data_IF_668355921927
#
_entry.id   IF_668355921927
#
_cell.length_a   1.000
_cell.length_b   1.000
_cell.length_c   1.000
_cell.angle_alpha   90.00
_cell.angle_beta   90.00
_cell.angle_gamma   90.00
#
_symmetry.space_group_name_H-M   'P 1'
#
loop_
_entity.id
_entity.type
_entity.pdbx_description
1 polymer ?
#
# COMPACT_ATOMS: atom_id res chain seq x y z
N UNK A 1 36.96 -2.91 9.45
CA UNK A 1 35.21 -2.63 8.73
C UNK A 1 33.91 -3.64 8.79
N UNK A 2 34.32 -4.77 8.25
CA UNK A 2 33.18 -5.71 8.59
C UNK A 2 32.19 -5.81 9.89
N UNK A 3 33.23 -5.66 10.65
CA UNK A 3 32.69 -6.08 11.98
C UNK A 3 31.89 -4.68 12.70
N UNK A 4 32.45 -3.42 11.97
CA UNK A 4 31.33 -2.06 12.06
C UNK A 4 30.41 -2.24 11.81
N UNK A 5 30.12 -2.90 10.78
CA UNK A 5 28.33 -2.40 9.63
C UNK A 5 28.17 -3.37 9.82
N UNK A 6 28.04 -4.60 10.62
CA UNK A 6 27.71 -5.75 11.48
C UNK A 6 27.01 -5.13 12.67
N UNK A 7 27.89 -4.64 13.51
CA UNK A 7 27.35 -3.68 14.69
C UNK A 7 26.11 -2.75 14.05
N UNK A 8 26.67 -1.86 13.52
CA UNK A 8 25.68 -0.67 12.71
C UNK A 8 24.36 -1.63 12.31
N UNK A 9 24.13 -2.46 11.43
CA UNK A 9 23.17 -3.02 11.23
C UNK A 9 22.41 -3.87 12.11
N UNK A 10 22.79 -4.44 12.75
CA UNK A 10 22.33 -4.54 14.02
C UNK A 10 21.48 -3.49 14.78
N UNK A 11 22.56 -2.45 15.22
CA UNK A 11 21.53 -1.26 15.99
C UNK A 11 20.38 -0.83 15.73
N UNK A 12 20.41 -0.46 13.88
CA UNK A 12 19.67 -0.27 13.12
C UNK A 12 18.12 -0.96 13.11
N UNK A 13 18.67 -2.52 13.18
CA UNK A 13 18.05 -3.53 13.48
C UNK A 13 16.73 -3.49 14.17
N UNK A 14 17.55 -3.44 15.54
CA UNK A 14 16.67 -3.45 16.83
C UNK A 14 15.87 -2.12 17.15
N UNK A 15 16.40 -0.79 16.74
CA UNK A 15 15.42 0.51 16.83
C UNK A 15 14.82 0.51 16.09
N UNK A 16 15.05 0.33 14.72
CA UNK A 16 13.44 -0.29 13.76
C UNK A 16 12.64 -1.52 14.40
N UNK A 17 12.99 -2.46 14.85
CA UNK A 17 12.17 -3.69 15.89
C UNK A 17 11.58 -2.64 16.93
N UNK A 18 12.14 -1.61 17.87
CA UNK A 18 11.87 -1.48 18.92
C UNK A 18 10.89 0.18 18.78
N UNK A 19 11.21 0.60 17.80
CA UNK A 19 9.72 1.61 17.19
C UNK A 19 8.88 1.18 16.43
N UNK A 20 8.99 0.03 15.73
CA UNK A 20 7.59 -0.93 15.06
C UNK A 20 6.53 -1.20 16.33
N UNK A 21 7.31 -1.74 17.27
CA UNK A 21 7.09 -2.37 18.34
C UNK A 21 5.65 -1.39 19.12
N UNK A 22 6.27 -0.47 19.28
CA UNK A 22 6.18 1.04 19.90
C UNK A 22 4.64 1.42 18.99
N UNK A 23 4.92 2.07 17.81
CA UNK A 23 3.92 1.94 17.24
C UNK A 23 2.90 1.23 17.25
N UNK A 24 3.14 0.16 17.25
CA UNK A 24 2.35 -1.28 16.88
C UNK A 24 1.42 -1.34 18.41
N UNK A 25 1.55 -1.14 19.69
CA UNK A 25 1.21 -0.92 20.77
C UNK A 25 0.52 0.07 20.81
N UNK A 26 1.00 1.19 20.42
CA UNK A 26 0.04 2.82 20.39
C UNK A 26 -1.19 2.24 19.56
N UNK A 27 -1.21 1.84 18.32
CA UNK A 27 -2.10 1.85 17.66
C UNK A 27 -3.40 0.64 18.30
N UNK A 28 -2.63 -0.47 19.02
CA UNK A 28 -3.31 -1.76 19.48
C UNK A 28 -4.33 -0.77 20.67
N UNK A 29 -3.51 0.05 21.65
CA UNK A 29 -4.48 0.82 22.60
C UNK A 29 -5.15 1.97 22.00
N UNK A 30 -5.53 2.33 20.90
CA UNK A 30 -6.13 3.62 20.25
C UNK A 30 -6.62 3.10 19.24
N UNK A 31 -8.04 2.48 19.28
CA UNK A 31 -9.17 2.78 18.05
C UNK A 31 -9.07 4.19 17.22
N UNK A 32 -9.11 4.16 15.93
CA UNK A 32 -9.31 5.84 15.50
C UNK A 32 -10.43 5.48 14.87
N UNK A 33 -11.58 6.88 15.24
CA UNK A 33 -12.39 7.08 14.14
C UNK A 33 -12.02 8.27 13.41
N UNK A 34 -12.34 8.05 11.70
CA UNK A 34 -12.46 9.60 11.17
C UNK A 34 -13.71 10.35 11.06
N UNK A 35 -14.01 11.04 11.45
CA UNK A 35 -15.02 11.81 11.44
C UNK A 35 -15.27 12.72 9.63
N UNK A 36 -16.85 12.28 9.82
CA UNK A 36 -16.66 11.92 7.91
C UNK A 36 -16.76 13.77 7.83
N UNK A 37 -15.77 13.82 6.81
CA UNK A 37 -15.57 15.17 5.79
C UNK A 37 -14.79 15.88 6.67
N UNK A 38 -14.01 15.37 7.89
CA UNK A 38 -12.98 16.21 8.49
C UNK A 38 -11.58 15.62 8.73
N UNK A 39 -10.47 15.65 8.81
CA UNK A 39 -9.54 15.17 8.62
C UNK A 39 -9.09 14.83 10.30
N UNK A 40 -10.00 15.22 10.90
CA UNK A 40 -9.61 15.31 12.48
C UNK A 40 -9.56 13.49 13.21
N UNK A 41 -8.80 13.21 13.53
CA UNK A 41 -9.07 11.62 13.74
C UNK A 41 -9.21 11.43 15.71
N UNK A 42 -10.26 11.12 15.80
CA UNK A 42 -10.72 11.22 16.98
C UNK A 42 -10.31 9.62 17.86
N UNK A 43 -9.70 9.28 19.25
CA UNK A 43 -9.10 8.04 19.65
C UNK A 43 -10.26 7.37 20.17
N UNK A 44 -10.29 6.23 19.92
CA UNK A 44 -11.50 6.11 21.00
C UNK A 44 -10.52 4.95 21.40
N UNK A 45 -10.90 4.83 23.28
CA UNK A 45 -10.56 3.33 23.45
C UNK A 45 -10.97 1.78 22.83
N UNK A 46 -9.92 0.99 22.47
CA UNK A 46 -10.71 -0.59 21.87
C UNK A 46 -10.40 -1.58 23.24
N UNK A 47 -10.47 -2.98 22.87
CA UNK A 47 -10.59 -3.99 23.52
C UNK A 47 -9.60 -4.37 23.30
N UNK A 48 -8.44 -4.03 24.30
CA UNK A 48 -6.72 -4.12 24.70
C UNK A 48 -6.76 -5.58 24.22
N UNK A 49 -7.80 -6.98 25.16
CA UNK A 49 -7.88 -7.87 24.87
C UNK A 49 -7.52 -8.61 23.54
N UNK A 50 -8.62 -8.28 23.03
CA UNK A 50 -8.68 -8.29 21.36
C UNK A 50 -7.78 -8.42 20.87
N UNK A 51 -7.27 -7.09 20.68
CA UNK A 51 -5.95 -6.61 20.22
C UNK A 51 -4.78 -7.33 20.66
N UNK A 52 -4.33 -7.71 21.24
CA UNK A 52 -3.15 -8.41 22.34
C UNK A 52 -3.43 -9.64 21.81
N UNK A 53 -4.94 -10.76 21.84
CA UNK A 53 -4.86 -11.73 21.28
C UNK A 53 -4.77 -11.96 19.77
N UNK A 54 -5.07 -10.87 18.80
CA UNK A 54 -4.53 -10.54 17.32
C UNK A 54 -3.22 -10.90 17.27
N UNK A 55 -2.65 -10.09 18.09
CA UNK A 55 -1.14 -9.69 18.35
C UNK A 55 -0.16 -11.36 17.88
N UNK A 56 -1.01 -12.03 19.58
CA UNK A 56 0.12 -13.29 19.64
C UNK A 56 -0.83 -14.30 18.32
N UNK A 57 -1.51 -14.72 17.98
CA UNK A 57 -1.68 -14.92 16.71
C UNK A 57 -1.23 -15.30 15.81
N UNK A 58 -0.94 -13.85 15.28
CA UNK A 58 0.03 -13.31 14.07
C UNK A 58 1.42 -13.76 14.63
N UNK A 59 1.65 -13.33 15.68
CA UNK A 59 3.32 -14.02 16.51
C UNK A 59 3.62 -15.51 16.08
N UNK A 60 2.89 -16.34 16.62
CA UNK A 60 2.05 -17.77 16.80
C UNK A 60 2.35 -18.07 14.98
N UNK A 61 1.65 -17.71 14.34
CA UNK A 61 1.72 -17.83 12.86
C UNK A 61 2.85 -17.14 12.00
N UNK A 62 3.52 -16.61 12.00
CA UNK A 62 4.62 -16.60 11.97
C UNK A 62 5.71 -17.56 12.25
N UNK A 63 5.74 -17.78 13.54
CA UNK A 63 6.83 -18.82 13.93
C UNK A 63 6.49 -20.53 13.34
N UNK A 64 5.26 -20.59 13.25
CA UNK A 64 4.66 -22.01 12.17
C UNK A 64 5.44 -21.80 11.13
N UNK A 65 5.04 -20.47 10.37
CA UNK A 65 5.87 -20.39 8.74
C UNK A 65 7.02 -20.50 8.87
N UNK A 66 7.68 -19.73 9.86
CA UNK A 66 9.31 -19.72 9.52
C UNK A 66 9.63 -20.94 10.18
N UNK A 67 8.98 -21.99 10.88
CA UNK A 67 9.58 -23.09 11.09
C UNK A 67 9.43 -24.08 10.05
N UNK A 68 8.24 -23.91 8.88
CA UNK A 68 8.41 -24.49 7.76
C UNK A 68 8.70 -24.15 6.78
N UNK A 69 8.90 -22.70 7.02
CA UNK A 69 9.80 -22.46 5.27
C UNK A 69 11.22 -23.16 4.91
N UNK A 70 11.47 -23.72 5.11
CA UNK A 70 13.09 -24.28 5.03
C UNK A 70 12.62 -25.21 3.64
N UNK A 71 11.33 -25.79 3.60
CA UNK A 71 11.00 -26.70 2.31
C UNK A 71 10.20 -25.94 0.95
N UNK A 72 10.11 -24.72 0.84
CA UNK A 72 9.51 -23.49 0.27
C UNK A 72 10.63 -23.35 -0.76
N UNK A 73 10.44 -24.04 -2.23
CA UNK A 73 11.46 -22.99 -3.46
C UNK A 73 10.73 -22.16 -3.82
N UNK A 74 11.65 -21.20 -4.18
CA UNK A 74 11.52 -20.07 -4.67
C UNK A 74 10.25 -19.50 -5.84
N UNK A 75 10.48 -20.98 -6.48
CA UNK A 75 9.76 -20.70 -7.72
C UNK A 75 8.09 -20.74 -7.37
N UNK A 76 7.81 -21.98 -6.37
CA UNK A 76 6.66 -21.46 -5.67
C UNK A 76 6.20 -20.12 -5.12
N UNK A 77 7.05 -19.62 -4.62
CA UNK A 77 7.08 -18.42 -4.03
C UNK A 77 6.85 -17.19 -5.09
N UNK A 78 6.68 -17.23 -5.80
CA UNK A 78 6.80 -16.55 -6.99
C UNK A 78 5.25 -16.64 -7.81
N UNK A 79 4.77 -17.83 -7.49
CA UNK A 79 3.59 -18.02 -8.40
C UNK A 79 2.87 -17.59 -7.15
N UNK A 80 2.74 -17.85 -5.69
CA UNK A 80 1.81 -17.51 -4.69
C UNK A 80 2.20 -15.73 -4.75
N UNK A 81 2.96 -15.11 -4.95
CA UNK A 81 3.05 -13.32 -5.38
C UNK A 81 1.91 -13.35 -6.52
N UNK A 82 2.52 -13.79 -7.68
CA UNK A 82 1.79 -13.59 -8.61
C UNK A 82 -0.09 -13.63 -8.03
N UNK A 83 -0.28 -14.64 -7.75
CA UNK A 83 -1.44 -15.44 -7.23
C UNK A 83 -1.84 -14.10 -6.42
N UNK A 84 -1.29 -13.71 -5.63
CA UNK A 84 -1.99 -12.95 -4.25
C UNK A 84 -1.83 -11.53 -4.70
N UNK A 85 -1.38 -11.02 -5.57
CA UNK A 85 -1.03 -10.15 -6.03
C UNK A 85 -2.15 -9.90 -7.56
N UNK A 86 -2.79 -10.90 -8.09
CA UNK A 86 -3.92 -10.83 -9.06
C UNK A 86 -5.32 -11.18 -8.18
N UNK A 87 -5.46 -11.80 -6.84
CA UNK A 87 -6.27 -11.34 -6.34
C UNK A 87 -6.65 -10.32 -5.44
N UNK A 88 -5.38 -9.54 -5.00
CA UNK A 88 -5.58 -8.39 -4.63
C UNK A 88 -6.38 -7.46 -5.18
N UNK A 89 -5.56 -7.00 -6.27
CA UNK A 89 -6.36 -6.12 -7.53
C UNK A 89 -7.57 -6.38 -7.94
N UNK A 90 -7.13 -7.78 -8.28
CA UNK A 90 -9.18 -8.32 -8.37
C UNK A 90 -9.98 -7.76 -7.52
N UNK A 91 -9.92 -8.49 -6.28
CA UNK A 91 -10.78 -7.57 -4.99
C UNK A 91 -11.21 -5.93 -5.14
N UNK A 92 -10.05 -5.20 -5.32
CA UNK A 92 -10.20 -3.86 -5.36
C UNK A 92 -10.87 -3.59 -6.18
N UNK A 93 -10.45 -3.81 -7.56
CA UNK A 93 -11.45 -4.00 -8.76
C UNK A 93 -12.70 -4.25 -8.55
N UNK A 94 -12.94 -5.34 -7.89
CA UNK A 94 -14.66 -5.71 -7.88
C UNK A 94 -15.17 -4.72 -7.01
N UNK A 95 -14.51 -4.16 -5.39
CA UNK A 95 -14.95 -3.30 -5.18
C UNK A 95 -15.49 -1.64 -5.57
N UNK A 96 -14.05 -1.37 -6.46
CA UNK A 96 -14.18 0.01 -7.23
C UNK A 96 -15.07 -0.22 -8.45
N UNK A 97 -15.94 -1.14 -8.81
CA UNK A 97 -16.93 -1.57 -9.80
C UNK A 97 -18.42 -1.43 -8.99
N UNK A 98 -18.34 -1.78 -8.24
CA UNK A 98 -19.48 -1.57 -7.32
C UNK A 98 -19.81 -0.83 -6.35
N UNK A 99 -18.82 -0.26 -5.84
CA UNK A 99 -19.10 0.93 -4.72
C UNK A 99 -19.24 2.49 -5.49
N UNK A 100 -20.14 2.87 -4.78
CA UNK A 100 -20.47 4.68 -5.08
C UNK A 100 -19.41 4.96 -4.18
N UNK A 101 -18.19 5.46 -5.23
CA UNK A 101 -17.14 5.95 -4.59
C UNK A 101 -17.63 7.68 -4.83
N UNK A 102 -17.53 8.74 -3.57
CA UNK A 102 -17.53 9.65 -3.96
C UNK A 102 -16.08 10.45 -3.37
N UNK A 103 -15.48 10.92 -4.71
CA UNK A 103 -14.32 11.88 -3.56
C UNK A 103 -14.80 13.22 -3.36
N UNK A 104 -13.46 13.10 -2.00
CA UNK A 104 -13.79 14.27 -1.24
C UNK A 104 -12.18 15.02 -0.66
N UNK A 105 -12.53 15.89 -0.57
CA UNK A 105 -10.82 16.43 -0.28
C UNK A 105 -10.04 16.82 -1.17
N UNK A 106 -8.58 16.93 -0.76
CA UNK A 106 -7.67 16.85 -2.13
C UNK A 106 -7.96 15.64 -2.79
N UNK A 107 -8.57 14.44 -3.08
CA UNK A 107 -9.17 13.63 -3.81
C UNK A 107 -9.87 13.74 -5.01
N UNK A 108 -10.51 15.23 -4.54
CA UNK A 108 -11.74 15.77 -5.43
C UNK A 108 -10.86 16.48 -5.98
N UNK A 109 -10.02 17.16 -5.50
CA UNK A 109 -9.10 18.01 -6.40
C UNK A 109 -7.88 17.11 -7.05
N UNK A 110 -7.43 16.46 -7.10
CA UNK A 110 -6.86 15.45 -7.85
C UNK A 110 -7.55 14.86 -9.33
N UNK A 111 -8.62 14.37 -9.05
CA UNK A 111 -9.74 13.94 -10.02
C UNK A 111 -10.20 15.13 -10.91
N UNK A 112 -10.58 16.28 -10.50
CA UNK A 112 -10.80 17.21 -11.01
C UNK A 112 -9.56 18.19 -11.73
N UNK A 113 -8.65 17.84 -11.59
CA UNK A 113 -7.41 18.07 -12.45
C UNK A 113 -7.03 17.45 -13.02
N UNK A 114 -7.24 16.09 -13.34
CA UNK A 114 -6.62 15.13 -14.13
C UNK A 114 -7.38 15.08 -15.18
N UNK A 115 -9.06 15.30 -14.76
CA UNK A 115 -10.48 15.55 -15.48
C UNK A 115 -9.86 16.42 -16.60
N UNK A 116 -9.77 17.84 -16.27
CA UNK A 116 -9.35 18.85 -17.30
C UNK A 116 -8.14 18.58 -18.14
N UNK A 117 -7.38 17.62 -17.58
CA UNK A 117 -5.93 17.53 -18.34
C UNK A 117 -6.36 16.13 -19.44
N UNK A 118 -7.01 15.59 -18.51
CA UNK A 118 -8.09 14.53 -19.75
C UNK A 118 -8.50 15.27 -21.44
N UNK A 119 -9.36 16.22 -20.71
CA UNK A 119 -10.09 16.90 -21.83
C UNK A 119 -9.41 17.99 -22.53
N UNK A 120 -8.07 17.93 -22.12
CA UNK A 120 -7.32 18.91 -23.15
C UNK A 120 -7.00 20.26 -22.33
N UNK A 121 -7.85 20.38 -20.87
CA UNK A 121 -7.23 21.82 -20.43
C UNK A 121 -6.17 21.68 -19.36
N UNK A 122 -5.23 22.74 -20.19
CA UNK A 122 -4.35 22.51 -19.72
C UNK A 122 -3.71 23.92 -18.72
N UNK A 123 -4.62 24.38 -17.98
CA UNK A 123 -4.48 25.88 -17.32
C UNK A 123 -3.70 25.03 -15.88
N UNK A 124 -3.97 24.11 -15.70
CA UNK A 124 -3.22 23.68 -14.21
C UNK A 124 -1.84 23.43 -14.13
N UNK A 125 -1.47 23.37 -15.55
CA UNK A 125 0.74 23.62 -15.53
C UNK A 125 1.08 24.85 -15.42
N UNK A 126 -0.17 26.39 -15.74
CA UNK A 126 0.45 27.43 -15.19
C UNK A 126 0.72 27.89 -14.19
N UNK A 127 1.28 28.90 -13.92
CA UNK A 127 1.81 29.90 -12.93
C UNK A 127 0.98 29.75 -11.83
N UNK A 128 0.91 29.18 -10.73
CA UNK A 128 0.24 29.31 -9.15
C UNK A 128 -1.24 28.24 -9.42
N UNK A 129 -1.04 27.42 -10.17
CA UNK A 129 -2.00 26.32 -10.15
C UNK A 129 -1.49 24.91 -9.78
N UNK A 130 -1.90 23.90 -9.52
CA UNK A 130 -1.92 22.73 -8.90
C UNK A 130 -0.47 21.63 -9.47
N UNK A 131 -0.21 21.65 -10.49
CA UNK A 131 0.48 20.87 -10.78
C UNK A 131 1.96 22.16 -11.13
N UNK A 132 2.20 23.52 -11.24
CA UNK A 132 3.21 24.25 -10.83
C UNK A 132 3.58 24.57 -9.55
N UNK A 133 2.38 24.50 -8.38
CA UNK A 133 2.80 24.15 -7.04
C UNK A 133 3.38 22.36 -6.78
N UNK A 134 2.82 21.72 -7.07
CA UNK A 134 3.14 20.49 -6.35
C UNK A 134 3.81 19.20 -7.94
N UNK A 135 4.93 19.93 -8.89
CA UNK A 135 5.14 19.21 -10.09
C UNK A 135 5.56 17.91 -9.77
N UNK A 136 5.70 17.28 -8.75
CA UNK A 136 6.09 15.87 -8.34
C UNK A 136 4.94 15.25 -8.71
N UNK A 137 4.06 15.22 -8.89
CA UNK A 137 2.82 15.06 -8.79
C UNK A 137 2.00 14.83 -10.65
N UNK A 138 3.02 15.32 -11.60
CA UNK A 138 2.91 14.95 -12.90
C UNK A 138 3.35 13.62 -13.40
N UNK A 139 4.30 12.99 -12.53
CA UNK A 139 4.54 11.28 -11.97
C UNK A 139 3.24 10.32 -12.56
N UNK A 140 2.39 11.00 -11.06
CA UNK A 140 1.40 9.96 -11.07
C UNK A 140 -0.22 10.72 -12.02
N UNK A 141 0.34 11.91 -12.36
CA UNK A 141 -0.68 12.54 -13.45
C UNK A 141 -0.15 11.57 -14.81
N UNK A 142 0.48 11.45 -15.19
CA UNK A 142 0.99 10.54 -16.17
C UNK A 142 0.23 8.94 -16.32
N UNK A 143 0.88 8.22 -15.07
CA UNK A 143 0.30 7.18 -14.90
C UNK A 143 -1.55 6.59 -14.93
N UNK A 144 -1.82 7.91 -14.88
CA UNK A 144 -3.42 7.77 -14.34
C UNK A 144 -3.81 8.01 -15.99
N UNK A 145 -3.49 8.93 -16.42
CA UNK A 145 -3.93 9.81 -17.77
C UNK A 145 -3.67 9.32 -18.81
N UNK A 146 -2.36 8.15 -19.37
CA UNK A 146 -2.28 7.43 -20.50
C UNK A 146 -3.03 5.91 -20.36
N UNK A 147 -3.11 5.76 -19.59
CA UNK A 147 -4.00 4.30 -19.66
C UNK A 147 -5.92 4.87 -20.04
N UNK A 148 -5.79 6.05 -18.80
CA UNK A 148 -7.66 6.38 -19.51
C UNK A 148 -8.25 6.83 -20.64
N UNK A 149 -6.66 7.40 -21.61
CA UNK A 149 -7.07 7.87 -22.92
C UNK A 149 -7.08 6.60 -23.86
N UNK A 150 -5.69 5.90 -23.58
CA UNK A 150 -5.88 4.44 -24.19
C UNK A 150 -7.78 3.54 -23.81
N UNK A 151 -8.38 3.70 -23.10
CA UNK A 151 -9.12 3.30 -22.98
C UNK A 151 -10.26 3.81 -22.89
N UNK A 152 -10.47 5.20 -23.39
CA UNK A 152 -11.31 6.13 -23.99
C UNK A 152 -12.59 6.07 -22.79
N UNK A 153 -11.77 6.09 -21.28
CA UNK A 153 -12.66 6.54 -20.22
C UNK A 153 -12.17 6.80 -19.20
N UNK A 154 -12.90 8.34 -18.63
CA UNK A 154 -12.54 8.80 -17.43
C UNK A 154 -13.46 8.83 -16.22
N UNK A 155 -12.89 8.26 -15.31
CA UNK A 155 -14.07 7.74 -14.16
C UNK A 155 -13.62 7.46 -12.81
N UNK A 156 -13.59 7.67 -12.13
CA UNK A 156 -13.37 7.45 -10.29
C UNK A 156 -12.68 5.95 -9.87
N UNK A 157 -14.06 4.69 -10.86
CA UNK A 157 -13.39 3.75 -10.73
C UNK A 157 -12.57 3.04 -11.70
N UNK A 158 -12.50 3.73 -12.79
CA UNK A 158 -11.21 3.60 -13.96
C UNK A 158 -9.48 4.00 -12.72
N UNK A 159 -9.64 5.24 -12.56
CA UNK A 159 -8.57 5.19 -11.87
C UNK A 159 -8.36 4.23 -10.50
N UNK A 160 -9.60 4.08 -9.79
CA UNK A 160 -9.24 2.67 -8.65
C UNK A 160 -8.73 1.92 -9.52
N UNK A 161 -9.17 1.23 -10.25
CA UNK A 161 -8.43 -0.08 -11.22
C UNK A 161 -7.16 -0.42 -11.68
N UNK A 162 -6.39 0.98 -12.36
CA UNK A 162 -5.51 1.36 -12.35
C UNK A 162 -4.28 1.04 -11.25
N UNK A 163 -4.80 2.18 -9.96
CA UNK A 163 -4.62 1.73 -8.89
C UNK A 163 -4.23 0.18 -8.36
N UNK A 164 -5.22 -0.58 -8.26
CA UNK A 164 -5.32 -1.79 -8.06
C UNK A 164 -4.21 -2.11 -8.56
N UNK A 165 -4.04 -2.66 -10.27
CA UNK A 165 -2.96 -3.03 -10.96
C UNK A 165 -1.69 -2.85 -10.28
N UNK A 166 -1.55 -1.33 -10.09
CA UNK A 166 0.20 -0.99 -9.85
C UNK A 166 0.31 -1.87 -8.32
N UNK A 167 -0.95 -1.55 -7.20
CA UNK A 167 -0.68 -2.36 -5.76
C UNK A 167 -0.01 -3.70 -6.29
N UNK A 168 -0.66 -4.30 -7.29
CA UNK A 168 -1.12 -6.25 -7.60
C UNK A 168 1.22 -6.27 -7.53
N UNK A 169 1.53 -5.25 -8.87
CA UNK A 169 3.01 -4.80 -9.20
C UNK A 169 3.76 -4.93 -7.83
N UNK A 170 3.31 -3.89 -6.61
CA UNK A 170 4.21 -3.79 -5.61
C UNK A 170 4.16 -4.89 -5.04
N UNK A 171 3.15 -5.82 -4.77
CA UNK A 171 3.14 -7.13 -4.47
C UNK A 171 3.83 -8.01 -4.62
N UNK A 172 3.98 -8.08 -6.31
CA UNK A 172 4.69 -9.32 -6.69
C UNK A 172 6.16 -8.48 -6.94
N UNK A 173 6.58 -7.44 -7.32
CA UNK A 173 7.81 -6.88 -7.22
C UNK A 173 8.33 -7.39 -6.27
N UNK A 174 7.96 -6.11 -5.00
CA UNK A 174 8.73 -6.42 -3.50
C UNK A 174 9.08 -7.95 -3.23
N UNK A 175 7.98 -8.85 -3.52
CA UNK A 175 8.78 -10.64 -3.26
C UNK A 175 10.21 -10.89 -4.47
N UNK A 176 10.08 -10.20 -5.87
CA UNK A 176 11.79 -10.49 -6.08
C UNK A 176 12.42 -9.32 -5.90
N UNK A 177 12.36 -8.17 -5.71
CA UNK A 177 13.37 -7.44 -4.43
C UNK A 177 13.70 -8.69 -3.63
N UNK A 178 12.59 -8.80 -2.70
CA UNK A 178 13.42 -9.28 -1.24
C UNK A 178 14.28 -10.66 -1.84
N UNK A 179 13.51 -11.28 -2.55
CA UNK A 179 14.35 -12.81 -3.16
C UNK A 179 16.13 -12.32 -3.60
N UNK A 180 16.17 -11.08 -4.56
CA UNK A 180 16.84 -10.51 -5.02
C UNK A 180 18.29 -9.98 -3.79
N UNK A 181 17.86 -9.27 -2.74
CA UNK A 181 18.47 -9.07 -1.95
C UNK A 181 18.90 -9.91 -0.86
N UNK A 182 18.23 -10.73 -0.63
CA UNK A 182 18.48 -11.85 0.66
C UNK A 182 18.55 -13.12 0.01
N UNK A 183 18.27 -13.39 -0.89
CA UNK A 183 18.51 -14.79 -1.12
C UNK A 183 17.78 -15.91 -0.19
N UNK A 184 17.32 -15.50 0.46
CA UNK A 184 16.20 -16.34 1.51
C UNK A 184 15.12 -16.50 1.32
N UNK A 185 14.17 -17.63 0.98
CA UNK A 185 13.42 -17.72 1.12
C UNK A 185 11.98 -17.60 2.60
N UNK A 186 12.56 -17.38 3.20
CA UNK A 186 11.64 -17.42 4.64
C UNK A 186 11.57 -15.58 4.32
N UNK A 187 12.31 -14.79 3.67
CA UNK A 187 12.05 -13.46 4.11
C UNK A 187 10.63 -12.87 2.73
N UNK A 188 11.14 -13.74 1.98
CA UNK A 188 10.21 -13.93 0.50
C UNK A 188 8.50 -14.18 1.05
N UNK A 189 8.82 -15.28 2.55
CA UNK A 189 7.32 -15.79 2.72
C UNK A 189 6.58 -14.38 4.01
N UNK A 190 8.03 -14.11 4.54
CA UNK A 190 7.37 -12.78 5.48
C UNK A 190 6.61 -11.72 4.63
N UNK A 191 7.54 -11.21 3.53
CA UNK A 191 7.33 -10.37 2.91
C UNK A 191 5.50 -10.26 2.20
N UNK A 192 5.37 -11.56 1.92
CA UNK A 192 4.15 -11.67 1.25
C UNK A 192 2.85 -12.05 2.27
N UNK A 193 3.38 -12.11 3.73
CA UNK A 193 2.20 -12.62 4.85
C UNK A 193 2.65 -10.49 5.15
N UNK A 194 3.25 -9.88 5.12
CA UNK A 194 2.74 -8.58 5.65
C UNK A 194 2.25 -7.92 4.36
N UNK A 195 2.79 -8.26 3.42
CA UNK A 195 1.80 -7.41 2.12
C UNK A 195 0.18 -8.31 1.86
N UNK A 196 -0.53 -9.20 2.10
CA UNK A 196 -1.45 -9.66 2.96
C UNK A 196 -2.27 -8.84 3.98
N UNK A 197 -1.78 -9.13 4.83
CA UNK A 197 -1.99 -8.33 6.04
C UNK A 197 -2.27 -6.48 6.21
N UNK A 198 -1.29 -6.24 5.34
CA UNK A 198 -1.20 -4.58 5.30
C UNK A 198 -2.17 -4.06 4.86
N UNK A 199 -3.41 -4.06 5.78
CA UNK A 199 -4.90 -3.81 5.45
C UNK A 199 -4.68 -1.81 4.68
N UNK A 200 -3.79 -1.24 5.31
CA UNK A 200 -3.53 0.51 4.81
C UNK A 200 -2.73 -0.26 2.85
N UNK A 201 -2.19 -0.56 2.43
CA UNK A 201 -1.65 -1.32 1.41
C UNK A 201 -3.01 -1.10 0.13
N UNK A 202 -4.24 -1.97 1.14
CA UNK A 202 -5.45 -2.16 -0.09
C UNK A 202 -6.33 -1.53 -0.05
N UNK A 203 -6.22 -0.84 1.62
CA UNK A 203 -6.95 0.44 1.17
C UNK A 203 -7.04 1.54 1.01
N UNK A 204 -5.78 2.09 0.61
CA UNK A 204 -4.94 3.09 -0.24
C UNK A 204 -5.21 3.14 -1.64
N UNK A 205 -4.99 1.73 -2.18
CA UNK A 205 -5.85 1.54 -3.88
C UNK A 205 -6.79 1.72 -4.36
N UNK A 206 -8.19 1.94 -3.10
CA UNK A 206 -9.31 3.12 -3.46
C UNK A 206 -9.48 4.33 -3.67
N UNK A 207 -8.09 5.12 -3.05
CA UNK A 207 -8.19 6.26 -2.72
C UNK A 207 -7.24 6.97 -3.90
N UNK A 208 -7.87 8.16 -4.59
CA UNK A 208 -7.16 8.58 -6.04
C UNK A 208 -5.47 9.76 -5.42
N UNK A 209 -5.06 9.51 -4.81
CA UNK A 209 -3.58 10.37 -3.99
C UNK A 209 -2.61 9.69 -4.73
N UNK A 210 -2.16 8.48 -5.33
CA UNK A 210 -0.89 8.00 -6.09
C UNK A 210 -0.25 7.53 -4.70
N UNK A 211 -0.46 6.92 -3.56
CA UNK A 211 0.67 6.72 -2.78
C UNK A 211 0.48 5.39 -3.11
N UNK A 212 -0.07 4.89 -3.84
CA UNK A 212 0.60 3.41 -4.47
C UNK A 212 1.06 2.94 -5.59
N UNK A 213 1.80 4.51 -6.04
CA UNK A 213 1.95 3.98 -7.56
C UNK A 213 3.67 4.87 -7.65
#
# INVERSE_FOLDING_TARGET
MRKVQDIILKLIAVMGICFFTAVTLGAIGSGRKLAPFAETVSTVSDNWIKAVGIVVGFIVIIGIIWKYSSRVYIRHLRIAAAVIAIFSAAGIITMALNAEYVTGADQEYVYVVLKNLYTGNYTELQKYWYYNVYPYQLGVGAIYLLPTRILGNYSVSTLQCIQAICGGIIIFTGNEIAWRLFHKERLCIFYLLLAICYVPLHLYELFIYGETM
#
